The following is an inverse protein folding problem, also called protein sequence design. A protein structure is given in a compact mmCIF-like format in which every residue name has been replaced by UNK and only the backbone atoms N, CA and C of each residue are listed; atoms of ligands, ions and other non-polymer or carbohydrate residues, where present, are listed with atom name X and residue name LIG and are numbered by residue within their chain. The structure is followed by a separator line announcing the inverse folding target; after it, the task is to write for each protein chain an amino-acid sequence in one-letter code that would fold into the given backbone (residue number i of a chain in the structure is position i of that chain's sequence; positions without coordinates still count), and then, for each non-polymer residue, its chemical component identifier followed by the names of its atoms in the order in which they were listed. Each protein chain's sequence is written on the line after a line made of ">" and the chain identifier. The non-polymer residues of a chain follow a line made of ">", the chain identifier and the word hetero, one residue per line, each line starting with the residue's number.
data_IF_421090963295
#
_entry.id   IF_421090963295
#
_cell.length_a   1.000
_cell.length_b   1.000
_cell.length_c   1.000
_cell.angle_alpha   90.00
_cell.angle_beta   90.00
_cell.angle_gamma   90.00
#
_symmetry.space_group_name_H-M   'P 1'
#
loop_
_entity.id
_entity.type
_entity.pdbx_description
1 polymer ?
#
# COMPACT_ATOMS: atom_id res chain seq x y z
N UNK A 1 -4.32 9.04 -0.74
CA UNK A 1 -5.87 9.33 -0.05
C UNK A 1 -6.55 7.81 -0.19
N UNK A 2 -7.06 7.32 -0.64
CA UNK A 2 -7.44 5.52 -0.76
C UNK A 2 -8.17 5.87 -2.34
N UNK A 3 -7.69 5.08 -3.21
CA UNK A 3 -8.12 5.30 -4.65
C UNK A 3 -9.24 4.37 -4.64
N UNK A 4 -10.48 5.16 -5.18
CA UNK A 4 -11.15 4.12 -5.23
C UNK A 4 -11.85 3.77 -6.05
N UNK A 5 -11.38 4.59 -7.60
CA UNK A 5 -12.30 4.48 -8.76
C UNK A 5 -11.27 3.74 -9.84
N UNK A 6 -12.08 2.73 -10.44
CA UNK A 6 -11.51 1.90 -11.17
C UNK A 6 -12.12 2.04 -12.83
N UNK A 7 -11.12 1.89 -13.76
CA UNK A 7 -11.53 2.19 -14.97
C UNK A 7 -11.07 0.87 -15.93
N UNK A 8 -12.06 0.87 -16.92
CA UNK A 8 -11.62 -0.25 -17.62
C UNK A 8 -11.24 -1.89 -16.99
N UNK A 9 -12.35 -1.74 -15.60
CA UNK A 9 -12.52 -3.22 -15.31
C UNK A 9 -12.00 -3.27 -13.68
N UNK A 10 -11.71 -4.20 -13.58
CA UNK A 10 -11.66 -4.38 -12.12
C UNK A 10 -10.38 -4.06 -11.45
N UNK A 11 -9.28 -3.87 -12.52
CA UNK A 11 -7.93 -4.05 -11.89
C UNK A 11 -7.07 -2.99 -11.73
N UNK A 12 -7.55 -1.84 -12.91
CA UNK A 12 -7.06 -0.66 -13.23
C UNK A 12 -7.62 0.77 -12.63
N UNK A 13 -6.63 0.98 -11.79
CA UNK A 13 -7.11 2.30 -10.78
C UNK A 13 -7.18 3.82 -11.44
N UNK A 14 -7.60 4.20 -11.43
CA UNK A 14 -7.66 5.83 -12.27
C UNK A 14 -6.70 6.60 -11.52
N UNK A 15 -6.07 6.67 -12.13
CA UNK A 15 -4.88 8.52 -11.65
C UNK A 15 -5.33 9.50 -11.56
N UNK A 16 -4.97 10.09 -10.20
CA UNK A 16 -5.37 10.98 -9.62
C UNK A 16 -3.76 11.63 -8.47
N UNK A 17 -4.50 12.94 -8.58
CA UNK A 17 -2.88 14.00 -7.53
C UNK A 17 -2.80 13.31 -6.32
N UNK A 18 -4.04 12.53 -5.66
CA UNK A 18 -3.95 12.12 -4.18
C UNK A 18 -3.98 10.70 -4.56
N UNK A 19 -3.48 10.01 -5.70
CA UNK A 19 -3.04 8.11 -5.76
C UNK A 19 -2.19 7.53 -4.83
N UNK A 20 -1.25 8.94 -4.52
CA UNK A 20 0.04 8.40 -3.96
C UNK A 20 0.83 7.36 -4.42
N UNK A 21 0.99 7.61 -6.21
CA UNK A 21 1.42 6.63 -6.99
C UNK A 21 2.76 6.88 -7.51
N UNK A 22 3.73 5.83 -7.71
CA UNK A 22 5.25 6.09 -7.76
C UNK A 22 5.19 5.37 -9.18
N UNK A 23 5.69 6.05 -10.30
CA UNK A 23 6.24 5.69 -11.61
C UNK A 23 7.56 5.34 -11.97
N UNK A 24 8.08 4.23 -11.83
CA UNK A 24 9.92 4.48 -11.54
C UNK A 24 9.85 3.69 -13.39
N UNK A 25 11.21 4.62 -13.76
CA UNK A 25 11.22 3.97 -15.25
C UNK A 25 12.07 2.88 -14.84
N UNK A 26 11.73 1.29 -16.46
CA UNK A 26 12.20 0.07 -16.36
C UNK A 26 13.36 0.02 -17.26
N UNK A 27 13.25 1.34 -17.97
CA UNK A 27 14.54 1.53 -18.94
C UNK A 27 15.46 2.37 -18.54
N UNK A 28 16.83 1.71 -18.65
CA UNK A 28 17.43 2.72 -17.76
C UNK A 28 17.34 3.97 -18.56
N UNK A 29 17.91 5.12 -17.60
CA UNK A 29 18.15 6.25 -17.89
C UNK A 29 19.20 6.86 -18.03
N UNK A 30 19.93 6.90 -19.49
CA UNK A 30 20.99 6.89 -19.69
C UNK A 30 21.09 8.68 -19.60
N UNK A 31 22.16 9.10 -18.95
CA UNK A 31 22.61 10.39 -18.55
C UNK A 31 23.92 10.92 -19.09
N UNK A 32 24.42 11.87 -19.36
CA UNK A 32 25.48 12.26 -19.83
C UNK A 32 25.86 12.63 -18.46
N UNK A 33 27.14 12.38 -17.51
CA UNK A 33 27.53 12.70 -16.44
C UNK A 33 28.78 13.60 -16.73
N UNK A 34 29.09 14.42 -15.89
CA UNK A 34 30.50 15.41 -16.20
C UNK A 34 31.78 14.34 -15.38
N UNK A 35 32.80 13.99 -16.52
CA UNK A 35 33.96 13.69 -15.54
C UNK A 35 35.26 14.29 -16.18
N UNK A 36 36.38 14.43 -15.57
CA UNK A 36 37.50 14.73 -15.75
C UNK A 36 37.76 14.56 -17.74
N UNK A 37 37.57 13.69 -18.32
CA UNK A 37 37.94 13.14 -19.60
C UNK A 37 36.84 13.82 -21.05
N UNK A 38 35.20 14.58 -20.05
CA UNK A 38 34.48 14.69 -20.47
C UNK A 38 33.10 14.06 -20.34
N UNK A 39 31.81 14.03 -21.12
CA UNK A 39 30.76 13.44 -20.37
C UNK A 39 31.20 12.08 -21.16
N UNK A 40 30.82 11.34 -19.67
CA UNK A 40 30.12 10.01 -20.00
C UNK A 40 28.85 9.81 -19.71
N UNK A 41 27.92 8.56 -20.83
CA UNK A 41 26.95 8.14 -20.68
C UNK A 41 26.98 7.08 -19.47
N UNK A 42 26.40 7.34 -18.38
CA UNK A 42 25.79 6.65 -17.89
C UNK A 42 24.21 6.08 -17.02
N UNK A 43 23.99 4.99 -16.67
CA UNK A 43 22.53 4.65 -16.62
C UNK A 43 22.30 5.03 -14.90
N UNK A 44 20.71 5.79 -14.91
CA UNK A 44 20.50 6.40 -13.09
C UNK A 44 18.56 5.62 -13.57
N UNK A 45 18.55 5.29 -11.91
CA UNK A 45 17.40 5.39 -12.05
C UNK A 45 16.43 6.29 -12.26
N UNK A 46 14.77 6.39 -12.61
CA UNK A 46 14.23 7.95 -12.84
C UNK A 46 13.03 7.60 -12.50
N UNK A 47 12.38 8.30 -11.43
CA UNK A 47 11.13 7.80 -10.89
C UNK A 47 10.04 9.75 -10.98
N UNK A 48 9.14 9.56 -11.04
CA UNK A 48 8.17 10.54 -11.14
C UNK A 48 7.14 10.40 -10.14
N UNK A 49 5.99 10.66 -9.94
CA UNK A 49 5.18 10.96 -8.43
C UNK A 49 3.80 11.66 -9.06
N UNK A 50 2.90 10.66 -8.56
CA UNK A 50 1.35 11.26 -9.19
C UNK A 50 1.21 12.12 -8.64
N UNK A 51 1.87 12.61 -7.09
CA UNK A 51 1.60 14.10 -6.10
C UNK A 51 2.10 15.30 -7.11
N UNK A 52 2.66 15.01 -7.74
CA UNK A 52 3.17 16.32 -8.53
C UNK A 52 1.89 16.17 -10.08
N UNK A 53 1.09 15.54 -10.34
CA UNK A 53 0.13 15.97 -11.14
C UNK A 53 -0.15 17.24 -11.90
N UNK A 54 0.69 16.98 -13.11
CA UNK A 54 -0.05 18.58 -13.34
C UNK A 54 -0.91 18.30 -15.22
N UNK A 55 -1.44 19.57 -15.29
CA UNK A 55 -2.03 19.58 -16.47
C UNK A 55 -3.69 18.40 -16.54
N UNK A 56 -4.00 18.25 -16.06
CA UNK A 56 -4.84 16.83 -15.35
C UNK A 56 -6.24 17.75 -15.82
N UNK A 57 -7.50 16.90 -14.93
CA UNK A 57 -9.11 17.77 -15.03
C UNK A 57 -9.00 18.64 -13.96
N UNK A 58 -10.13 19.98 -14.56
CA UNK A 58 -10.49 21.34 -13.93
C UNK A 58 -11.54 21.07 -12.78
N UNK A 59 -12.73 20.50 -13.67
CA UNK A 59 -13.49 20.76 -13.13
C UNK A 59 -13.99 19.08 -12.71
N UNK A 60 -13.66 17.88 -13.14
CA UNK A 60 -13.97 16.59 -12.81
C UNK A 60 -13.12 16.22 -11.91
N UNK A 61 -13.45 15.77 -10.94
CA UNK A 61 -12.34 15.40 -9.66
C UNK A 61 -12.99 13.96 -8.97
N UNK A 62 -11.45 13.26 -9.00
CA UNK A 62 -11.76 12.17 -7.81
C UNK A 62 -11.09 11.84 -6.63
N UNK A 63 -11.58 10.98 -5.51
CA UNK A 63 -11.13 10.79 -4.23
C UNK A 63 -10.42 12.07 -3.75
N UNK A 64 -11.95 12.73 -2.94
CA UNK A 64 -11.47 13.62 -1.71
C UNK A 64 -11.30 15.20 -2.75
N UNK A 65 -11.59 15.39 -4.11
CA UNK A 65 -11.25 16.24 -5.09
C UNK A 65 -10.30 16.81 -5.70
N UNK A 66 -9.48 15.74 -5.91
CA UNK A 66 -8.32 15.64 -6.71
C UNK A 66 -8.18 15.71 -8.03
N UNK A 67 -7.65 16.28 -8.48
CA UNK A 67 -7.14 15.97 -9.98
C UNK A 67 -6.78 14.80 -10.64
N UNK A 68 -7.86 14.84 -12.03
CA UNK A 68 -7.43 13.23 -12.59
C UNK A 68 -6.77 13.16 -13.68
N UNK A 69 -5.88 12.23 -13.56
CA UNK A 69 -4.53 12.14 -15.00
C UNK A 69 -5.45 11.80 -16.13
N UNK A 70 -5.53 11.98 -17.33
CA UNK A 70 -5.76 12.15 -18.82
C UNK A 70 -5.11 12.64 -19.48
N UNK A 71 -5.22 12.08 -20.65
CA UNK A 71 -4.08 12.19 -22.14
C UNK A 71 -3.68 13.67 -22.28
N UNK A 72 -2.50 13.72 -22.42
CA UNK A 72 -1.85 15.40 -22.27
C UNK A 72 -1.70 15.22 -20.69
N UNK A 73 -2.20 15.21 -19.67
CA UNK A 73 -1.04 15.16 -18.24
C UNK A 73 -0.17 14.78 -18.03
N UNK A 74 1.15 15.60 -17.09
CA UNK A 74 1.91 14.93 -16.73
C UNK A 74 2.07 15.36 -15.23
N UNK A 75 2.98 14.65 -15.07
CA UNK A 75 4.16 14.57 -13.68
C UNK A 75 5.43 15.57 -13.74
N UNK A 76 4.83 16.23 -13.21
CA UNK A 76 5.53 17.67 -13.36
C UNK A 76 7.31 17.50 -13.37
N UNK A 77 7.54 16.56 -12.93
CA UNK A 77 9.08 16.41 -12.57
C UNK A 77 9.60 15.14 -12.40
N UNK A 78 10.67 14.54 -12.58
CA UNK A 78 10.76 13.24 -12.09
C UNK A 78 12.41 13.31 -11.76
N UNK A 79 13.26 12.29 -10.76
CA UNK A 79 14.23 12.49 -9.99
C UNK A 79 14.88 10.75 -10.02
N UNK A 80 16.05 10.86 -9.61
CA UNK A 80 17.31 9.97 -9.28
C UNK A 80 18.05 10.24 -10.37
N UNK A 81 18.39 11.17 -11.68
CA UNK A 81 18.97 11.18 -12.37
C UNK A 81 20.44 12.53 -12.12
N UNK A 82 19.98 12.89 -11.30
CA UNK A 82 20.59 13.68 -10.18
C UNK A 82 21.89 14.50 -11.01
N UNK A 83 22.86 13.28 -10.95
CA UNK A 83 24.02 13.30 -11.04
C UNK A 83 24.99 13.35 -12.58
N UNK A 84 23.24 13.04 -13.67
CA UNK A 84 23.72 12.84 -15.29
C UNK A 84 23.67 14.91 -15.27
N UNK A 85 24.37 15.69 -15.09
CA UNK A 85 23.95 17.41 -14.80
C UNK A 85 23.83 17.85 -16.15
N UNK A 86 24.01 16.52 -17.14
CA UNK A 86 24.36 17.83 -18.59
C UNK A 86 23.02 16.80 -19.44
N UNK A 87 22.47 16.58 -18.80
CA UNK A 87 21.09 15.78 -19.12
C UNK A 87 21.08 13.97 -20.05
N UNK A 88 19.95 13.42 -20.31
CA UNK A 88 19.68 12.35 -21.16
C UNK A 88 20.48 12.67 -22.47
N UNK A 89 20.87 11.56 -22.60
CA UNK A 89 21.53 11.20 -24.19
C UNK A 89 20.89 11.66 -25.35
N UNK A 90 19.41 10.96 -25.02
CA UNK A 90 17.95 11.37 -26.20
C UNK A 90 17.82 12.77 -25.73
N UNK A 91 17.49 12.92 -24.84
CA UNK A 91 16.48 14.19 -24.20
C UNK A 91 17.31 15.64 -24.24
N UNK A 92 18.62 15.48 -23.67
CA UNK A 92 19.33 16.39 -23.10
C UNK A 92 18.98 17.10 -22.08
N UNK A 93 17.97 16.66 -21.43
CA UNK A 93 17.22 17.08 -19.90
C UNK A 93 17.75 16.41 -19.09
N UNK A 94 17.52 17.06 -17.62
CA UNK A 94 17.63 16.14 -16.35
C UNK A 94 16.73 16.87 -15.37
N UNK A 95 15.68 15.84 -14.45
CA UNK A 95 14.77 16.04 -13.64
C UNK A 95 13.75 16.54 -14.29
N UNK A 96 13.09 15.79 -15.95
CA UNK A 96 11.82 16.76 -16.53
C UNK A 96 10.60 15.51 -16.25
N UNK A 97 9.90 16.53 -16.58
CA UNK A 97 8.48 15.64 -16.39
C UNK A 97 8.30 14.45 -16.92
N UNK A 98 6.86 13.56 -16.38
CA UNK A 98 6.90 12.36 -17.15
C UNK A 98 5.65 12.32 -17.58
N UNK A 99 4.98 11.78 -19.24
CA UNK A 99 3.88 12.18 -19.90
C UNK A 99 3.80 10.39 -19.99
N UNK A 100 2.27 10.33 -20.84
CA UNK A 100 1.65 9.22 -20.74
C UNK A 100 1.61 8.91 -22.29
N UNK A 101 2.12 7.61 -22.22
CA UNK A 101 2.32 6.98 -23.85
C UNK A 101 1.16 5.95 -23.96
N UNK A 102 0.37 5.28 -22.72
CA UNK A 102 -1.05 4.49 -22.59
C UNK A 102 -1.99 5.36 -22.08
N UNK A 103 -3.26 5.05 -22.15
CA UNK A 103 -4.61 5.59 -21.45
C UNK A 103 -5.80 5.41 -22.14
N UNK A 104 -6.85 4.71 -21.36
CA UNK A 104 -7.97 3.99 -21.23
C UNK A 104 -8.69 4.97 -23.36
N UNK A 105 -9.48 3.76 -23.69
CA UNK A 105 -9.27 3.92 -25.09
C UNK A 105 -10.94 4.88 -25.01
N UNK A 106 -11.77 4.06 -23.88
CA UNK A 106 -13.12 3.86 -23.79
C UNK A 106 -13.57 5.48 -22.72
N UNK A 107 -13.20 5.10 -21.61
CA UNK A 107 -13.17 5.94 -20.63
C UNK A 107 -12.70 7.39 -20.16
N UNK A 108 -13.22 8.27 -20.85
CA UNK A 108 -12.89 9.92 -20.61
C UNK A 108 -13.28 10.57 -19.61
N UNK A 109 -12.89 11.75 -19.48
CA UNK A 109 -12.63 12.84 -18.56
C UNK A 109 -12.31 14.17 -18.90
N UNK A 110 -13.78 15.23 -19.05
CA UNK A 110 -12.92 16.14 -19.58
C UNK A 110 -13.37 16.11 -20.99
N UNK A 111 -13.69 15.31 -22.03
CA UNK A 111 -13.47 14.86 -23.32
C UNK A 111 -12.40 14.46 -23.62
N UNK A 112 -11.33 14.00 -22.23
CA UNK A 112 -9.69 13.38 -22.66
C UNK A 112 -10.06 12.02 -22.12
N UNK A 113 -8.95 11.29 -22.62
CA UNK A 113 -8.71 9.77 -21.93
C UNK A 113 -8.48 9.76 -20.91
N UNK A 114 -8.90 9.00 -19.75
CA UNK A 114 -9.00 8.54 -18.33
C UNK A 114 -7.02 7.89 -18.46
N UNK A 115 -5.83 8.34 -17.72
CA UNK A 115 -4.92 7.75 -17.57
C UNK A 115 -4.94 6.66 -15.85
N UNK A 116 -4.60 5.14 -16.35
CA UNK A 116 -4.92 4.37 -15.02
C UNK A 116 -3.52 3.93 -14.65
N UNK A 117 -3.45 2.99 -13.03
CA UNK A 117 -2.48 2.74 -12.75
C UNK A 117 -1.41 1.88 -14.04
N UNK A 118 -1.48 1.07 -14.51
CA UNK A 118 -0.66 0.12 -15.55
C UNK A 118 -0.10 1.30 -17.09
N UNK A 119 -0.79 2.17 -17.29
CA UNK A 119 -0.31 2.89 -18.30
C UNK A 119 1.06 3.31 -18.46
N UNK A 120 1.67 3.44 -19.92
CA UNK A 120 2.74 3.07 -19.89
C UNK A 120 3.29 5.03 -19.89
N UNK A 121 4.31 5.43 -19.18
CA UNK A 121 5.24 6.79 -19.30
C UNK A 121 5.99 7.16 -19.86
N UNK A 122 6.33 7.89 -20.54
CA UNK A 122 7.70 8.49 -20.63
C UNK A 122 8.06 8.96 -18.83
N UNK A 123 9.68 9.20 -19.09
CA UNK A 123 10.01 9.70 -18.34
C UNK A 123 11.53 10.83 -18.41
N UNK A 124 11.53 11.89 -17.94
CA UNK A 124 12.65 12.73 -18.17
C UNK A 124 12.79 13.55 -19.61
N UNK A 125 11.46 13.89 -20.22
CA UNK A 125 11.32 14.33 -21.38
C UNK A 125 11.84 13.66 -22.61
N UNK A 126 11.04 12.29 -22.09
CA UNK A 126 10.98 11.10 -22.79
C UNK A 126 12.59 10.96 -23.13
N UNK A 127 13.27 10.40 -22.18
CA UNK A 127 14.68 10.31 -22.56
C UNK A 127 14.75 8.58 -22.03
N UNK A 128 13.96 8.30 -21.21
CA UNK A 128 13.89 6.74 -20.58
C UNK A 128 12.25 7.03 -20.32
N UNK A 129 11.64 5.54 -20.27
CA UNK A 129 10.21 4.91 -19.90
C UNK A 129 9.86 4.18 -18.87
N UNK A 130 9.13 4.26 -18.49
CA UNK A 130 8.32 3.13 -17.71
C UNK A 130 7.02 2.18 -18.38
N UNK A 131 7.49 0.98 -18.34
CA UNK A 131 6.65 0.17 -19.07
C UNK A 131 5.98 -0.59 -18.29
N UNK A 132 6.11 -0.52 -16.55
CA UNK A 132 5.09 -1.28 -16.02
C UNK A 132 3.91 -0.65 -15.32
N UNK A 133 4.18 0.88 -15.58
CA UNK A 133 3.17 2.05 -15.06
C UNK A 133 3.43 2.43 -13.65
N UNK A 134 2.29 3.10 -13.56
CA UNK A 134 2.65 3.60 -11.64
C UNK A 134 1.92 2.73 -11.28
N UNK A 135 2.92 2.35 -9.49
CA UNK A 135 2.71 1.25 -9.13
C UNK A 135 1.71 2.46 -7.57
N UNK A 136 0.38 2.31 -6.61
CA UNK A 136 -0.62 2.88 -6.34
C UNK A 136 -0.87 1.79 -5.21
N UNK A 137 -0.10 2.36 -3.94
CA UNK A 137 0.15 1.36 -2.72
C UNK A 137 -1.33 1.43 -2.05
N UNK A 138 -2.37 2.42 -2.51
CA UNK A 138 -3.44 2.56 -2.15
C UNK A 138 -4.30 1.06 -2.60
N UNK A 139 -3.82 0.43 -3.37
CA UNK A 139 -4.36 -0.51 -3.87
C UNK A 139 -4.52 -1.77 -2.85
N UNK A 140 -3.20 -2.28 -2.66
CA UNK A 140 -3.28 -3.14 -1.51
C UNK A 140 -4.25 -2.67 -0.20
N UNK A 141 -3.91 -1.35 0.16
CA UNK A 141 -5.07 -1.13 1.56
C UNK A 141 -6.25 -1.20 0.98
N UNK A 142 -7.20 -1.12 -0.33
CA UNK A 142 -8.51 -1.31 -0.55
C UNK A 142 -8.54 -2.45 -0.84
N UNK A 143 -7.68 -3.72 -1.24
CA UNK A 143 -7.98 -5.18 -1.33
C UNK A 143 -7.75 -5.56 -0.03
N UNK A 144 -7.13 -4.83 0.79
CA UNK A 144 -7.45 -5.32 2.22
C UNK A 144 -8.32 -4.64 2.88
N UNK A 145 -8.78 -3.74 2.65
CA UNK A 145 -10.51 -3.36 3.15
C UNK A 145 -11.94 -4.01 2.33
N UNK A 146 -11.58 -4.50 1.06
CA UNK A 146 -12.56 -5.68 0.54
C UNK A 146 -12.40 -7.05 1.45
N UNK A 147 -11.40 -7.37 1.66
CA UNK A 147 -11.31 -8.33 2.13
C UNK A 147 -11.68 -8.86 3.80
N UNK A 148 -11.45 -7.21 4.40
CA UNK A 148 -11.79 -7.29 5.67
C UNK A 148 -13.26 -6.89 5.47
N UNK A 149 -14.23 -6.20 4.82
CA UNK A 149 -15.75 -6.22 4.31
C UNK A 149 -16.64 -7.55 4.36
N UNK A 150 -15.74 -8.39 3.54
CA UNK A 150 -15.57 -9.84 2.63
C UNK A 150 -15.84 -10.91 4.86
N UNK A 151 -14.85 -10.73 5.18
CA UNK A 151 -14.78 -11.73 6.12
C UNK A 151 -15.02 -11.25 7.56
N UNK A 152 -15.61 -9.49 7.92
CA UNK A 152 -16.73 -9.24 8.91
C UNK A 152 -18.32 -9.48 8.10
N UNK A 153 -18.91 -9.95 7.07
CA UNK A 153 -19.62 -10.81 6.51
C UNK A 153 -19.84 -12.00 6.84
N UNK A 154 -18.36 -12.68 6.18
CA UNK A 154 -18.68 -14.17 6.33
C UNK A 154 -18.73 -14.93 7.81
N UNK A 155 -17.88 -14.13 9.04
CA UNK A 155 -17.60 -14.64 9.98
C UNK A 155 -18.70 -13.83 10.87
N UNK A 156 -20.03 -14.70 11.39
CA UNK A 156 -21.11 -14.21 11.95
C UNK A 156 -21.20 -14.87 13.60
N UNK A 157 -21.39 -13.98 14.63
CA UNK A 157 -21.06 -14.97 15.88
C UNK A 157 -22.10 -15.50 16.32
N UNK A 158 -21.58 -16.56 16.92
CA UNK A 158 -21.99 -18.20 17.97
C UNK A 158 -22.20 -17.63 19.17
N UNK A 159 -23.37 -18.33 20.17
CA UNK A 159 -23.93 -18.01 21.20
C UNK A 159 -22.66 -18.05 22.41
N UNK A 160 -21.80 -19.05 22.07
CA UNK A 160 -20.57 -18.74 22.85
C UNK A 160 -19.30 -17.62 22.49
N UNK A 161 -19.51 -17.04 21.38
CA UNK A 161 -18.52 -16.22 21.35
C UNK A 161 -18.51 -14.77 22.12
N UNK A 162 -17.46 -14.02 22.29
CA UNK A 162 -17.11 -12.77 23.03
C UNK A 162 -16.37 -12.30 22.08
N UNK A 163 -16.56 -10.89 22.27
CA UNK A 163 -15.75 -10.09 21.26
C UNK A 163 -14.30 -10.12 20.91
N UNK A 164 -13.55 -10.66 22.26
CA UNK A 164 -11.77 -11.36 21.71
C UNK A 164 -11.93 -12.59 20.82
N UNK A 165 -12.88 -13.11 20.89
CA UNK A 165 -13.20 -15.04 20.67
C UNK A 165 -13.25 -14.51 18.86
N UNK A 166 -14.40 -14.26 18.66
CA UNK A 166 -15.26 -13.31 17.06
C UNK A 166 -13.96 -12.52 16.61
N UNK A 167 -13.29 -11.72 17.66
CA UNK A 167 -12.45 -10.71 16.30
C UNK A 167 -11.39 -11.98 16.09
N UNK A 168 -10.58 -13.24 16.89
CA UNK A 168 -9.86 -13.62 16.71
C UNK A 168 -10.28 -14.39 15.05
N UNK A 169 -11.63 -15.08 15.04
CA UNK A 169 -12.19 -15.74 13.99
C UNK A 169 -12.12 -14.57 12.91
N UNK A 170 -12.18 -13.62 12.60
CA UNK A 170 -11.76 -12.37 12.16
C UNK A 170 -11.17 -12.48 11.22
N UNK A 171 -9.86 -12.00 12.44
CA UNK A 171 -8.50 -12.07 12.01
C UNK A 171 -7.50 -13.55 11.20
N UNK A 172 -8.38 -14.87 11.39
CA UNK A 172 -7.81 -16.08 10.39
C UNK A 172 -8.96 -15.79 9.09
N UNK A 173 -9.72 -15.32 9.15
CA UNK A 173 -10.45 -15.17 7.98
C UNK A 173 -9.77 -14.48 7.21
N UNK A 174 -9.16 -13.39 8.02
CA UNK A 174 -8.35 -12.05 7.16
C UNK A 174 -6.88 -12.59 6.81
N UNK A 175 -5.94 -13.49 7.06
CA UNK A 175 -5.08 -14.15 7.41
C UNK A 175 -5.06 -15.27 6.03
N UNK A 176 -6.21 -16.02 6.04
CA UNK A 176 -6.60 -17.07 5.15
C UNK A 176 -6.93 -16.43 3.65
N UNK A 177 -7.89 -15.17 3.48
CA UNK A 177 -7.86 -14.51 2.04
C UNK A 177 -6.34 -13.82 1.53
N UNK A 178 -5.74 -13.62 2.42
CA UNK A 178 -4.54 -13.23 2.21
C UNK A 178 -3.40 -13.99 1.78
N UNK A 179 -3.57 -15.16 2.58
CA UNK A 179 -2.82 -16.78 1.91
C UNK A 179 -2.92 -16.90 0.82
N UNK A 180 -4.04 -16.27 -0.43
CA UNK A 180 -4.35 -17.06 -1.27
C UNK A 180 -5.05 -16.02 -2.24
N UNK A 181 -4.34 -14.75 -1.88
CA UNK A 181 -4.44 -13.68 -3.07
C UNK A 181 -3.04 -13.91 -4.21
N UNK A 182 -3.88 -13.12 -5.21
CA UNK A 182 -3.16 -13.39 -6.55
C UNK A 182 -2.62 -11.86 -6.83
N UNK A 183 -3.08 -10.83 -6.49
CA UNK A 183 -2.86 -9.49 -6.59
C UNK A 183 -1.65 -9.36 -6.83
N UNK A 184 -1.49 -8.42 -7.85
CA UNK A 184 0.02 -7.84 -7.85
C UNK A 184 1.15 -7.01 -7.19
N UNK A 185 0.32 -6.78 -6.30
CA UNK A 185 0.76 -6.33 -5.01
C UNK A 185 0.80 -7.66 -4.25
N UNK A 186 1.94 -7.50 -3.47
CA UNK A 186 2.19 -8.80 -2.21
C UNK A 186 1.81 -8.49 -1.15
N UNK A 187 1.25 -9.50 -0.69
CA UNK A 187 0.75 -8.99 0.61
C UNK A 187 0.87 -10.11 1.47
N UNK A 188 1.54 -10.05 2.81
CA UNK A 188 1.65 -11.03 3.72
C UNK A 188 0.86 -10.88 5.12
N UNK A 189 -0.18 -12.19 5.56
CA UNK A 189 -0.48 -11.97 7.01
C UNK A 189 0.31 -11.84 7.87
N UNK A 190 -0.89 -11.92 9.22
CA UNK A 190 0.00 -11.72 10.38
C UNK A 190 1.68 -12.50 10.42
N UNK A 191 2.61 -11.46 11.12
CA UNK A 191 4.22 -11.96 10.90
C UNK A 191 4.29 -11.62 12.18
N UNK A 192 5.05 -12.79 12.76
CA UNK A 192 6.20 -12.23 14.50
C UNK A 192 7.24 -11.15 13.72
N UNK A 193 7.95 -10.09 14.44
CA UNK A 193 9.01 -9.32 13.73
C UNK A 193 9.56 -8.95 15.49
N UNK A 194 10.80 -9.32 15.35
CA UNK A 194 11.61 -9.43 16.73
C UNK A 194 11.44 -7.42 17.23
N UNK A 195 10.99 -7.12 18.41
CA UNK A 195 11.00 -5.94 19.12
C UNK A 195 11.92 -5.14 18.59
N UNK A 196 13.40 -5.38 19.09
CA UNK A 196 14.55 -5.14 18.91
C UNK A 196 15.54 -5.14 17.43
N UNK A 197 15.27 -5.96 17.02
CA UNK A 197 16.06 -6.09 15.13
C UNK A 197 15.08 -5.71 14.39
N UNK A 198 13.79 -5.64 14.71
CA UNK A 198 12.67 -5.30 13.66
C UNK A 198 12.79 -6.60 12.26
N UNK A 199 13.98 -7.66 12.74
CA UNK A 199 13.79 -8.94 11.63
C UNK A 199 12.53 -10.28 12.04
N UNK A 200 11.99 -10.42 10.62
CA UNK A 200 11.21 -11.79 10.73
C UNK A 200 11.71 -12.91 12.57
N UNK A 201 10.54 -12.75 13.18
CA UNK A 201 10.80 -13.95 14.33
C UNK A 201 11.00 -15.16 13.53
N UNK A 202 11.72 -15.85 14.59
CA UNK A 202 12.18 -17.68 13.87
C UNK A 202 10.63 -18.12 14.41
N UNK A 203 9.99 -19.19 13.00
CA UNK A 203 8.86 -19.64 13.61
C UNK A 203 8.81 -20.65 14.63
N UNK A 204 7.58 -20.65 15.39
CA UNK A 204 6.33 -20.41 14.80
C UNK A 204 5.97 -18.59 15.02
N UNK A 205 5.37 -18.33 13.86
CA UNK A 205 5.29 -16.69 13.54
C UNK A 205 3.51 -16.54 13.60
N UNK A 206 2.71 -16.86 14.93
CA UNK A 206 1.62 -16.70 15.14
C UNK A 206 1.44 -16.52 16.31
N UNK A 207 -0.03 -15.26 16.83
CA UNK A 207 0.22 -14.78 18.01
C UNK A 207 -0.83 -16.23 18.74
N UNK A 208 -1.22 -16.80 18.21
CA UNK A 208 -1.68 -18.52 18.69
C UNK A 208 -0.95 -19.50 19.51
N UNK A 209 -1.18 -19.67 20.63
CA UNK A 209 -0.79 -20.55 21.44
C UNK A 209 -0.98 -22.11 19.90
N UNK A 210 0.20 -22.46 20.41
CA UNK A 210 0.54 -23.89 19.80
C UNK A 210 -0.46 -24.94 20.14
N UNK A 211 -0.89 -26.09 19.39
CA UNK A 211 -1.12 -27.34 20.56
C UNK A 211 -0.60 -27.99 20.95
N UNK A 212 -0.08 -28.03 22.49
CA UNK A 212 1.02 -28.57 23.04
C UNK A 212 1.36 -27.59 23.65
N UNK A 213 2.01 -26.49 23.61
CA UNK A 213 2.97 -25.56 23.79
C UNK A 213 2.71 -25.30 25.23
N UNK A 214 3.63 -25.26 26.34
CA UNK A 214 3.44 -24.51 27.73
C UNK A 214 3.08 -23.44 27.71
N UNK A 215 2.23 -23.43 28.38
CA UNK A 215 1.86 -21.43 28.61
C UNK A 215 2.85 -20.45 28.79
N UNK A 216 3.84 -20.59 29.67
CA UNK A 216 5.08 -20.41 29.94
C UNK A 216 5.44 -19.87 28.36
N UNK A 217 6.10 -21.15 27.77
CA UNK A 217 6.77 -20.93 26.63
C UNK A 217 6.19 -19.72 25.33
N UNK A 218 4.51 -19.95 25.61
CA UNK A 218 4.06 -18.87 24.41
C UNK A 218 4.13 -17.36 25.18
N UNK A 219 4.08 -17.77 26.63
CA UNK A 219 4.49 -16.05 26.93
C UNK A 219 5.55 -15.22 26.42
N UNK A 220 6.92 -16.26 26.41
CA UNK A 220 7.95 -16.32 26.14
C UNK A 220 8.49 -15.46 24.77
N UNK A 221 7.58 -16.41 23.64
CA UNK A 221 7.27 -16.18 22.38
C UNK A 221 7.02 -14.86 22.24
N UNK A 222 5.65 -14.41 22.49
CA UNK A 222 4.73 -13.68 22.37
C UNK A 222 5.81 -12.10 23.00
N UNK A 223 6.31 -12.29 23.78
CA UNK A 223 6.77 -10.86 24.62
C UNK A 223 7.95 -10.11 23.93
N UNK A 224 8.56 -10.84 23.01
CA UNK A 224 9.56 -10.25 22.49
C UNK A 224 9.35 -9.43 20.90
N UNK A 225 8.00 -9.84 20.48
CA UNK A 225 7.43 -9.48 19.08
C UNK A 225 6.72 -8.74 18.71
N UNK A 226 6.80 -7.99 17.78
CA UNK A 226 5.68 -7.05 17.29
C UNK A 226 4.83 -7.64 16.13
N UNK A 227 3.36 -8.08 16.01
CA UNK A 227 2.70 -8.81 15.49
C UNK A 227 1.87 -7.69 14.87
N UNK A 228 1.93 -7.02 13.38
CA UNK A 228 1.43 -6.25 12.33
C UNK A 228 0.11 -7.44 11.95
N UNK A 229 -1.03 -7.19 11.34
CA UNK A 229 -1.97 -8.21 11.07
C UNK A 229 -1.71 -8.18 9.72
N UNK A 230 -1.19 -7.16 9.43
CA UNK A 230 -0.46 -7.88 7.75
C UNK A 230 0.28 -6.61 7.06
N UNK A 231 0.99 -7.67 6.41
CA UNK A 231 2.63 -6.37 6.09
C UNK A 231 2.17 -6.43 4.21
N UNK A 232 2.57 -5.10 3.50
CA UNK A 232 2.66 -4.79 2.03
C UNK A 232 3.60 -4.77 2.05
N UNK A 233 4.33 -5.60 0.47
CA UNK A 233 5.80 -5.53 0.38
C UNK A 233 5.59 -4.85 -0.85
N UNK A 234 7.35 -4.44 -0.96
CA UNK A 234 7.49 -3.26 -2.36
C UNK A 234 7.62 -4.79 -3.35
N UNK A 235 7.72 -4.59 -4.55
CA UNK A 235 8.38 -4.79 -5.53
C UNK A 235 9.81 -6.17 -5.21
N UNK A 236 10.49 -5.88 -4.50
CA UNK A 236 12.03 -6.25 -3.81
C UNK A 236 11.44 -7.41 -3.22
N UNK A 237 10.15 -7.54 -2.93
CA UNK A 237 9.67 -8.27 -1.66
C UNK A 237 10.05 -7.99 -0.08
N UNK A 238 10.03 -6.71 0.02
CA UNK A 238 10.43 -6.02 1.51
C UNK A 238 9.24 -5.04 1.76
N UNK A 239 9.31 -4.92 3.30
CA UNK A 239 8.20 -4.78 4.03
C UNK A 239 8.59 -3.12 3.41
N UNK A 240 6.88 -2.68 2.86
CA UNK A 240 6.64 -1.72 2.50
C UNK A 240 5.67 -0.64 3.41
N UNK A 241 4.74 -1.73 4.15
CA UNK A 241 3.71 -1.03 4.89
C UNK A 241 3.15 -2.06 5.95
N UNK A 242 3.41 -1.51 7.08
CA UNK A 242 2.07 -2.22 8.16
C UNK A 242 0.94 -2.20 8.11
N UNK A 243 0.05 -3.09 8.57
CA UNK A 243 -1.67 -2.62 8.72
C UNK A 243 -1.84 -3.40 9.85
N UNK A 244 -2.81 -2.86 9.94
CA UNK A 244 -3.50 -3.28 11.61
C UNK A 244 -5.12 -3.74 10.95
N UNK A 245 -5.62 -4.34 11.62
CA UNK A 245 -7.11 -4.49 11.37
C UNK A 245 -7.69 -4.23 12.84
N UNK A 246 -9.14 -3.53 12.51
CA UNK A 246 -10.06 -3.03 13.95
C UNK A 246 -11.57 -3.92 13.16
N UNK A 247 -12.05 -4.90 14.02
CA UNK A 247 -13.40 -5.06 13.50
C UNK A 247 -14.45 -4.49 14.83
N UNK A 248 -15.55 -4.01 14.82
CA UNK A 248 -15.87 -3.68 15.38
C UNK A 248 -16.94 -4.93 15.86
N UNK A 249 -16.97 -5.23 17.55
CA UNK A 249 -17.91 -5.99 17.95
C UNK A 249 -19.47 -6.28 17.94
N UNK A 250 -20.25 -6.55 17.26
CA UNK A 250 -21.49 -6.04 17.18
C UNK A 250 -22.08 -6.90 18.49
N UNK A 251 -23.42 -5.79 18.90
CA UNK A 251 -24.81 -6.22 19.69
C UNK A 251 -25.01 -7.88 19.22
N UNK A 252 -25.64 -8.44 20.10
CA UNK A 252 -25.13 -8.48 21.60
C UNK A 252 -24.00 -8.91 22.69
N UNK A 253 -22.97 -9.52 21.40
CA UNK A 253 -21.94 -10.29 21.93
C UNK A 253 -20.65 -9.98 22.79
N UNK A 254 -21.15 -10.72 24.15
CA UNK A 254 -20.30 -10.14 25.15
C UNK A 254 -18.87 -9.63 25.15
N UNK A 255 -18.68 -9.01 25.92
CA UNK A 255 -17.25 -7.86 25.87
C UNK A 255 -16.34 -8.97 26.39
N UNK A 256 -16.56 -9.72 27.69
CA UNK A 256 -15.81 -11.14 27.76
C UNK A 256 -16.69 -12.14 28.13
N UNK A 257 -16.02 -13.15 28.54
CA UNK A 257 -16.50 -14.27 29.53
C UNK A 257 -17.28 -13.52 30.10
N UNK A 258 -18.83 -13.92 30.50
CA UNK A 258 -19.33 -13.46 31.48
C UNK A 258 -19.74 -11.71 31.79
N UNK A 259 -19.30 -10.88 30.45
CA UNK A 259 -19.00 -9.78 30.41
C UNK A 259 -20.67 -8.84 30.04
N UNK A 260 -20.86 -7.55 29.90
CA UNK A 260 -21.48 -7.44 29.24
C UNK A 260 -22.02 -6.97 27.83
N UNK A 261 -22.52 -7.25 26.79
CA UNK A 261 -23.24 -7.00 25.81
C UNK A 261 -22.23 -6.01 24.98
N UNK A 262 -21.51 -6.46 24.05
CA UNK A 262 -21.22 -5.27 22.91
C UNK A 262 -22.18 -3.86 22.57
N UNK A 263 -21.95 -3.04 22.83
CA UNK A 263 -22.88 -1.69 22.45
C UNK A 263 -22.88 -1.44 20.78
N UNK A 264 -22.18 -2.48 20.03
CA UNK A 264 -21.99 -2.17 18.54
C UNK A 264 -21.38 -1.15 18.25
N UNK A 265 -20.75 -0.02 18.93
CA UNK A 265 -20.38 1.44 18.82
C UNK A 265 -19.00 1.60 19.10
N UNK A 266 -18.02 0.85 19.42
CA UNK A 266 -16.89 0.74 19.88
C UNK A 266 -15.90 1.35 18.65
N UNK A 267 -15.22 2.69 19.15
CA UNK A 267 -14.27 3.53 18.06
C UNK A 267 -13.10 2.28 17.81
N UNK A 268 -13.06 2.15 16.28
CA UNK A 268 -12.11 1.61 15.90
C UNK A 268 -11.05 2.27 15.74
N UNK A 269 -10.06 3.21 16.84
CA UNK A 269 -8.59 3.46 16.98
C UNK A 269 -7.42 2.74 17.27
N UNK A 270 -6.43 3.05 17.10
CA UNK A 270 -5.27 1.79 17.15
C UNK A 270 -5.41 1.77 18.93
N UNK A 271 -5.22 0.88 19.43
CA UNK A 271 -5.21 0.27 20.97
C UNK A 271 -3.99 1.16 21.42
N UNK A 272 -3.61 1.54 22.50
CA UNK A 272 -2.94 2.67 23.73
C UNK A 272 -1.65 2.06 23.10
N UNK A 273 -0.29 2.60 22.83
CA UNK A 273 0.57 2.58 22.17
C UNK A 273 0.91 1.62 20.98
N UNK A 274 -0.22 0.61 20.44
CA UNK A 274 -0.39 0.10 18.86
C UNK A 274 0.59 0.74 17.82
N UNK A 275 0.28 1.86 17.58
CA UNK A 275 0.33 2.74 16.22
C UNK A 275 2.20 2.93 16.77
N UNK A 276 2.36 3.89 18.20
CA UNK A 276 3.97 4.07 18.08
C UNK A 276 4.89 2.68 17.81
N UNK A 277 4.43 1.55 18.41
CA UNK A 277 5.16 0.41 18.35
C UNK A 277 5.43 -0.34 16.93
N UNK A 278 4.32 -0.25 16.15
CA UNK A 278 4.28 -0.05 14.85
C UNK A 278 5.47 0.49 13.46
N UNK A 279 4.63 1.95 14.37
CA UNK A 279 6.16 3.08 13.73
C UNK A 279 7.49 2.55 14.25
N UNK A 280 7.57 2.25 15.22
CA UNK A 280 8.86 1.76 15.74
C UNK A 280 9.79 0.59 15.06
N UNK A 281 8.82 -0.22 14.60
CA UNK A 281 8.81 -1.67 13.65
C UNK A 281 9.44 -0.84 12.53
N UNK A 282 8.59 -0.15 11.57
CA UNK A 282 8.92 0.61 10.52
C UNK A 282 10.54 0.88 10.53
N UNK A 283 10.26 1.96 11.47
CA UNK A 283 12.06 2.63 11.34
C UNK A 283 13.12 1.45 11.44
N UNK A 284 12.76 0.04 11.99
CA UNK A 284 13.91 -1.10 12.37
C UNK A 284 14.26 -1.83 10.98
N UNK A 285 13.14 -1.57 9.61
CA UNK A 285 13.66 -2.32 8.58
C UNK A 285 14.25 -1.83 7.69
N UNK A 286 14.96 -2.43 7.18
CA UNK A 286 16.16 -2.11 5.75
C UNK A 286 15.57 -2.46 4.27
N UNK A 287 15.42 -1.56 3.79
CA UNK A 287 15.47 0.17 4.05
C UNK A 287 14.28 0.36 5.23
N UNK A 288 14.27 1.69 5.81
CA UNK A 288 13.63 1.81 6.67
C UNK A 288 11.69 1.97 6.42
N UNK A 289 11.22 1.94 6.39
CA UNK A 289 9.72 2.04 5.84
C UNK A 289 9.35 3.71 6.71
N UNK A 290 9.23 4.64 5.50
CA UNK A 290 8.56 6.13 5.45
C UNK A 290 7.19 5.71 5.23
N UNK A 291 6.38 4.75 4.86
CA UNK A 291 5.11 5.25 4.72
C UNK A 291 4.70 4.65 6.24
N UNK A 292 3.73 5.75 7.26
CA UNK A 292 2.95 5.22 8.16
C UNK A 292 1.95 4.10 7.72
N UNK A 293 2.03 3.63 8.87
CA UNK A 293 1.27 2.48 9.47
C UNK A 293 -0.40 2.64 8.72
N UNK A 294 -0.99 1.83 8.34
CA UNK A 294 -2.51 1.74 7.96
C UNK A 294 -3.40 0.86 9.25
N UNK A 295 -4.45 1.63 9.88
CA UNK A 295 -5.68 0.92 9.96
C UNK A 295 -6.71 1.02 9.33
N UNK A 296 -7.31 -0.29 9.02
CA UNK A 296 -8.35 -0.62 8.44
C UNK A 296 -9.22 -0.79 9.10
N UNK A 297 -10.51 -0.60 8.81
CA UNK A 297 -11.73 -1.23 9.94
C UNK A 297 -13.04 -0.81 9.21
N UNK A 298 -13.64 -2.17 9.49
CA UNK A 298 -14.94 -2.06 9.07
C UNK A 298 -16.15 -1.41 9.47
N UNK A 299 -16.11 -0.15 9.89
CA UNK A 299 -16.62 1.07 9.70
C UNK A 299 -17.13 1.68 8.10
N UNK A 300 -15.72 0.88 7.52
CA UNK A 300 -16.10 1.84 6.06
C UNK A 300 -16.68 0.49 5.18
N UNK A 301 -16.92 -0.67 5.50
CA UNK A 301 -17.77 -1.74 4.71
C UNK A 301 -19.51 -1.10 4.40
N UNK A 302 -19.68 -1.67 2.86
CA UNK A 302 -20.98 -1.33 2.91
C UNK A 302 -22.25 -1.77 3.68
N UNK A 303 -23.14 -0.66 4.11
CA UNK A 303 -24.18 -1.77 4.49
C UNK A 303 -24.64 -2.29 4.02
#
# INVERSE_FOLDING_TARGET
>A
MAVTIKVNGTSHTLVHKGSSGVSTATVPDVCKTPSPGGPVPIPYPNISQSSTLANGTTTVKADGGMMIAIKGSEFSASNGDNAGTLGGVKSSTFMKESTWILYSFDVKMEGRNACRLTDKKLQNHGNTADMAGELQMAIAVQTLQDMLCECDQQVQPEPDDTCPLLGAKKHECMNSKISQDRSPVKMVGETAYNRKTGQPAARPNTRMRLIGEPIHQFFRRIRGNIYPDATIHDDDGLPARFVEFKFQCPTPVPTRRGGPPSKGVAPQFWSRGQLSRTRTLGSLQRPPITVEPKLVTNERCPA
#
